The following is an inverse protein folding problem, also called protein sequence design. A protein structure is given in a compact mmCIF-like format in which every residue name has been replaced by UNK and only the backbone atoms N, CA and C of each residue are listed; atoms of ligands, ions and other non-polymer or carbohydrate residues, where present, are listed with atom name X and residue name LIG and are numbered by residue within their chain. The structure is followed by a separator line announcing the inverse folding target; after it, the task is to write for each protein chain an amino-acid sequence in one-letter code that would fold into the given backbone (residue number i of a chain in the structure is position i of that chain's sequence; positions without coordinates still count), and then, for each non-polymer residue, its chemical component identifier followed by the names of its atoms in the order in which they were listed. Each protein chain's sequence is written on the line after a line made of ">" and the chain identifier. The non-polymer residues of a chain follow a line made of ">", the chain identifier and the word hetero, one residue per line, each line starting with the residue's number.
data_IF_595317905281
#
_entry.id   IF_595317905281
#
_cell.length_a   1.000
_cell.length_b   1.000
_cell.length_c   1.000
_cell.angle_alpha   90.00
_cell.angle_beta   90.00
_cell.angle_gamma   90.00
#
_symmetry.space_group_name_H-M   'P 1'
#
loop_
_entity.id
_entity.type
_entity.pdbx_description
1 polymer ?
#
# COMPACT_ATOMS: atom_id res chain seq x y z
N UNK A 1 10.06 -1.46 -20.95
CA UNK A 1 10.03 -1.12 -19.58
C UNK A 1 9.84 -1.63 -18.26
N UNK A 2 9.25 -2.56 -18.17
CA UNK A 2 9.07 -3.29 -17.23
C UNK A 2 10.64 -3.85 -17.09
N UNK A 3 11.11 -4.46 -18.07
CA UNK A 3 12.74 -4.86 -17.74
C UNK A 3 13.87 -4.27 -17.27
N UNK A 4 13.94 -2.99 -17.72
CA UNK A 4 14.70 -1.98 -17.24
C UNK A 4 14.35 -1.48 -15.70
N UNK A 5 13.10 -1.86 -15.32
CA UNK A 5 12.57 -0.94 -14.15
C UNK A 5 13.17 -1.99 -13.15
N UNK A 6 12.46 -3.51 -13.42
CA UNK A 6 12.98 -4.46 -12.68
C UNK A 6 14.39 -4.86 -12.43
N UNK A 7 15.39 -4.53 -13.67
CA UNK A 7 17.32 -4.34 -13.44
C UNK A 7 17.41 -3.43 -12.49
N UNK A 8 16.67 -2.39 -12.59
CA UNK A 8 17.05 -0.94 -12.06
C UNK A 8 16.83 -1.40 -9.95
N UNK A 9 15.89 -2.31 -9.77
CA UNK A 9 14.95 -3.22 -8.34
C UNK A 9 16.38 -3.80 -8.18
N UNK A 10 16.20 -5.13 -9.13
CA UNK A 10 17.36 -5.88 -8.97
C UNK A 10 18.67 -5.22 -8.59
N UNK A 11 19.69 -3.72 -9.51
CA UNK A 11 20.42 -3.28 -8.76
C UNK A 11 20.07 -2.65 -7.24
N UNK A 12 19.77 -2.16 -6.92
CA UNK A 12 19.39 -1.84 -5.48
C UNK A 12 19.71 -3.34 -4.64
N UNK A 13 21.06 -2.33 -3.67
CA UNK A 13 21.74 -3.36 -2.60
C UNK A 13 20.40 -3.70 -1.81
N UNK A 14 20.62 -5.36 -0.90
CA UNK A 14 20.42 -5.92 0.04
C UNK A 14 20.27 -4.94 0.78
N UNK A 15 21.32 -4.45 1.50
CA UNK A 15 20.98 -3.31 2.58
C UNK A 15 21.60 -1.91 1.84
N UNK A 16 20.50 -1.52 2.10
CA UNK A 16 20.30 0.77 1.53
C UNK A 16 21.27 1.32 2.35
N UNK A 17 22.62 1.52 1.20
CA UNK A 17 23.31 2.53 1.89
C UNK A 17 22.58 3.79 1.53
N UNK A 18 22.30 4.47 2.64
CA UNK A 18 21.66 5.70 3.17
C UNK A 18 22.55 6.94 2.44
N UNK A 19 24.11 6.73 2.01
CA UNK A 19 24.61 8.47 1.36
C UNK A 19 23.88 7.95 0.00
N UNK A 20 23.49 6.81 -0.69
CA UNK A 20 23.09 6.72 -2.16
C UNK A 20 21.50 6.89 -2.66
N UNK A 21 20.87 7.33 -1.28
CA UNK A 21 19.80 7.62 -1.41
C UNK A 21 19.24 9.11 -1.23
N UNK A 22 17.62 8.90 -2.32
CA UNK A 22 17.04 10.41 -2.81
C UNK A 22 16.58 11.20 -1.51
N UNK A 23 17.31 12.56 -0.91
CA UNK A 23 16.62 13.29 0.09
C UNK A 23 15.69 12.89 0.36
N UNK A 24 14.58 12.51 -0.14
CA UNK A 24 12.88 12.37 0.25
C UNK A 24 13.34 10.98 0.88
N UNK A 25 13.69 9.77 -0.05
CA UNK A 25 13.53 8.50 1.08
C UNK A 25 14.48 8.06 1.97
N UNK A 26 15.64 9.44 1.90
CA UNK A 26 16.90 8.93 3.36
C UNK A 26 15.87 9.71 4.65
N UNK A 27 15.29 10.96 4.33
CA UNK A 27 13.99 11.52 5.27
C UNK A 27 13.21 10.71 6.01
N UNK A 28 12.40 9.59 4.73
CA UNK A 28 11.31 8.86 5.18
C UNK A 28 11.54 7.45 6.16
N UNK A 29 13.07 7.11 5.83
CA UNK A 29 14.11 6.19 6.06
C UNK A 29 14.06 6.79 7.63
N UNK A 30 14.12 7.79 7.97
CA UNK A 30 14.49 8.20 9.24
C UNK A 30 13.77 8.88 9.96
N UNK A 31 12.39 9.10 9.64
CA UNK A 31 11.51 9.05 10.38
C UNK A 31 10.59 8.06 10.73
N UNK A 32 10.47 6.67 9.80
CA UNK A 32 9.95 5.49 9.34
C UNK A 32 11.16 4.73 10.93
N UNK A 33 12.40 4.50 11.01
CA UNK A 33 13.35 4.43 11.93
C UNK A 33 12.92 4.87 13.53
N UNK A 34 12.95 6.61 13.48
CA UNK A 34 12.23 6.76 14.63
C UNK A 34 10.48 6.58 14.61
N UNK A 35 10.21 6.20 14.49
CA UNK A 35 8.73 6.04 14.65
C UNK A 35 8.35 4.59 15.32
N UNK A 36 9.19 3.25 14.24
CA UNK A 36 9.42 2.34 14.66
C UNK A 36 10.01 1.88 16.02
N UNK A 37 11.52 2.30 16.48
CA UNK A 37 11.90 2.46 17.05
C UNK A 37 11.86 2.84 18.98
N UNK A 38 11.50 4.21 18.62
CA UNK A 38 11.00 4.88 19.87
C UNK A 38 9.95 5.07 20.29
N UNK A 39 9.17 5.34 19.27
CA UNK A 39 7.67 5.55 19.53
C UNK A 39 6.91 4.35 19.34
N UNK A 40 7.18 2.52 18.80
CA UNK A 40 6.02 1.99 19.06
C UNK A 40 4.95 1.87 17.67
N UNK A 41 5.43 2.66 16.76
CA UNK A 41 3.78 3.35 15.95
C UNK A 41 3.93 2.27 15.00
N UNK A 42 3.49 1.17 14.79
CA UNK A 42 3.06 0.33 13.53
C UNK A 42 1.65 1.22 13.43
N UNK A 43 1.53 0.69 11.90
CA UNK A 43 -0.15 1.22 10.98
C UNK A 43 0.12 2.28 10.10
N UNK A 44 -1.11 3.34 10.68
CA UNK A 44 -1.34 4.21 9.30
C UNK A 44 -0.11 5.39 9.37
N UNK A 45 0.52 5.37 10.45
CA UNK A 45 2.10 6.89 9.91
C UNK A 45 2.70 5.95 9.26
N UNK A 46 2.72 5.08 8.38
CA UNK A 46 3.45 4.11 7.27
C UNK A 46 3.36 4.88 5.95
N UNK A 47 1.58 4.53 6.29
CA UNK A 47 1.24 5.08 5.13
C UNK A 47 0.94 6.98 4.73
N UNK A 48 1.03 7.40 6.14
CA UNK A 48 1.36 9.12 6.29
C UNK A 48 2.67 9.40 5.66
N UNK A 49 3.66 8.56 5.90
CA UNK A 49 4.85 8.88 5.43
C UNK A 49 4.88 8.85 4.07
N UNK A 50 4.19 7.35 3.52
CA UNK A 50 4.51 6.98 2.00
C UNK A 50 3.54 8.21 1.04
N UNK A 51 2.64 8.80 1.96
CA UNK A 51 2.07 9.58 1.07
C UNK A 51 2.44 11.05 1.14
N UNK A 52 2.77 11.72 2.29
CA UNK A 52 3.72 13.24 2.23
C UNK A 52 5.31 12.93 1.47
N UNK A 53 5.84 12.13 1.57
CA UNK A 53 6.90 11.61 0.82
C UNK A 53 6.52 11.44 -0.88
N UNK A 54 5.32 11.08 -1.54
CA UNK A 54 4.64 10.92 -2.91
C UNK A 54 4.59 12.16 -3.43
N UNK A 55 3.85 12.93 -2.36
CA UNK A 55 3.55 14.25 -2.43
C UNK A 55 4.96 14.98 -2.56
N UNK A 56 5.84 15.34 -1.75
CA UNK A 56 7.06 16.01 -1.89
C UNK A 56 7.25 15.92 -3.11
N UNK A 57 7.37 14.44 -3.73
CA UNK A 57 8.33 13.83 -4.75
C UNK A 57 7.92 14.61 -6.15
N UNK A 58 6.37 14.59 -6.15
CA UNK A 58 5.94 15.21 -7.04
C UNK A 58 6.04 16.57 -7.30
N UNK A 59 5.97 17.30 -6.25
CA UNK A 59 6.23 18.84 -5.92
C UNK A 59 7.63 19.19 -6.53
N UNK A 60 8.89 18.36 -6.06
CA UNK A 60 10.05 18.83 -5.87
C UNK A 60 11.35 18.25 -7.37
N UNK A 61 10.59 16.95 -7.79
CA UNK A 61 11.47 16.26 -8.58
C UNK A 61 10.49 15.46 -9.18
N UNK A 62 9.55 15.66 -10.22
CA UNK A 62 8.82 15.08 -10.66
C UNK A 62 9.40 14.30 -11.39
N UNK A 63 10.35 14.80 -12.61
CA UNK A 63 10.97 13.69 -13.55
C UNK A 63 11.42 12.39 -12.90
N UNK A 64 12.11 12.28 -11.38
CA UNK A 64 12.47 11.51 -10.55
C UNK A 64 10.93 10.79 -10.37
N UNK A 65 10.34 10.94 -10.64
CA UNK A 65 9.20 10.37 -9.19
C UNK A 65 9.11 8.62 -9.35
N UNK A 66 9.02 8.61 -10.81
CA UNK A 66 8.93 6.70 -10.39
C UNK A 66 10.25 5.92 -9.64
N UNK A 67 11.61 6.25 -9.96
CA UNK A 67 12.46 6.19 -9.44
C UNK A 67 12.60 6.39 -7.63
N UNK A 68 12.75 7.39 -7.18
CA UNK A 68 12.59 7.65 -5.94
C UNK A 68 11.16 6.86 -5.43
N UNK A 69 9.74 6.43 -6.04
CA UNK A 69 8.87 5.86 -5.29
C UNK A 69 9.29 4.49 -5.30
N UNK A 70 9.86 4.05 -5.96
CA UNK A 70 10.62 2.53 -6.10
C UNK A 70 11.49 2.56 -4.87
N UNK A 71 12.75 3.24 -4.35
CA UNK A 71 13.35 3.54 -3.61
C UNK A 71 12.57 3.65 -2.32
N UNK A 72 11.35 4.80 -2.34
CA UNK A 72 10.92 5.10 -1.21
C UNK A 72 9.95 3.26 -0.48
N UNK A 73 9.69 2.57 -1.45
CA UNK A 73 9.05 0.91 -1.06
C UNK A 73 9.95 0.32 -0.30
N UNK A 74 10.87 0.37 -1.36
CA UNK A 74 12.55 -0.50 -0.41
C UNK A 74 13.04 0.23 0.74
N UNK A 75 12.89 1.18 1.27
CA UNK A 75 13.46 1.76 2.46
C UNK A 75 12.18 1.61 3.63
N UNK A 76 10.89 1.96 3.05
CA UNK A 76 9.85 1.51 3.84
C UNK A 76 9.94 0.05 4.42
N UNK A 77 9.89 -0.96 3.38
CA UNK A 77 9.82 -2.45 3.55
C UNK A 77 11.35 -2.64 4.44
N UNK A 78 12.04 -2.54 4.48
CA UNK A 78 13.44 -2.30 4.99
C UNK A 78 13.21 -2.12 6.29
N UNK A 79 12.61 -0.39 6.97
CA UNK A 79 12.74 -0.21 7.85
C UNK A 79 11.37 -1.06 9.11
N UNK A 80 10.79 -1.38 8.22
CA UNK A 80 9.65 -2.41 8.56
C UNK A 80 10.02 -4.24 9.16
N UNK A 81 11.04 -4.32 8.08
CA UNK A 81 12.22 -5.72 8.85
C UNK A 81 12.80 -5.33 9.52
N UNK A 82 13.78 -4.34 9.87
CA UNK A 82 14.92 -4.00 11.06
C UNK A 82 13.80 -3.96 12.47
N UNK A 83 12.74 -3.06 12.43
CA UNK A 83 12.12 -3.01 13.77
C UNK A 83 11.12 -4.79 13.64
N UNK A 84 11.11 -5.17 13.16
CA UNK A 84 10.47 -6.52 13.11
C UNK A 84 8.54 -6.64 12.95
N UNK A 85 8.30 -5.74 12.11
CA UNK A 85 7.34 -5.59 11.78
C UNK A 85 6.91 -6.41 10.98
N UNK A 86 5.70 -7.11 10.85
CA UNK A 86 5.19 -8.11 10.17
C UNK A 86 5.00 -7.35 8.66
N UNK A 87 5.24 -8.23 8.17
CA UNK A 87 5.14 -7.46 6.16
C UNK A 87 3.63 -7.04 5.58
N UNK A 88 2.81 -7.93 6.49
CA UNK A 88 1.26 -7.67 5.74
C UNK A 88 1.21 -5.59 5.85
N UNK A 89 1.01 -5.84 7.23
CA UNK A 89 0.56 -4.24 7.98
C UNK A 89 1.81 -3.62 7.15
N UNK A 90 3.26 -3.32 6.89
CA UNK A 90 3.71 -2.14 6.05
C UNK A 90 2.90 -1.98 4.39
N UNK A 91 3.05 -3.51 4.01
CA UNK A 91 2.44 -3.50 2.53
C UNK A 91 1.09 -2.73 2.51
N UNK A 92 -0.16 -3.37 3.29
CA UNK A 92 -1.15 -2.27 3.61
C UNK A 92 -0.99 -1.28 3.15
N UNK A 93 -0.56 -0.19 4.60
CA UNK A 93 0.49 0.81 4.40
C UNK A 93 0.73 1.82 3.50
N UNK A 94 1.37 1.00 2.77
CA UNK A 94 2.44 1.41 1.60
C UNK A 94 1.62 2.06 0.38
N UNK A 95 0.82 0.82 0.44
CA UNK A 95 -1.00 1.03 -0.96
C UNK A 95 -1.52 1.79 -0.43
N UNK A 96 -2.36 1.78 0.58
CA UNK A 96 -3.17 3.07 1.41
C UNK A 96 -2.18 4.63 1.13
N UNK A 97 -1.49 4.90 1.03
CA UNK A 97 -0.40 5.96 1.63
C UNK A 97 -0.63 6.35 -0.13
N UNK A 98 0.04 5.53 -1.12
CA UNK A 98 -0.01 5.79 -2.29
C UNK A 98 -1.11 6.23 -2.86
N UNK A 99 -2.28 5.08 -2.53
CA UNK A 99 -3.54 5.95 -3.37
C UNK A 99 -4.30 7.15 -2.70
N UNK A 100 -3.94 7.31 -1.20
CA UNK A 100 -3.92 8.81 -0.75
C UNK A 100 -3.51 10.12 -1.64
N UNK A 101 -1.97 9.84 -1.60
CA UNK A 101 -1.28 10.81 -2.78
C UNK A 101 -1.92 10.75 -3.63
N UNK A 102 -2.05 9.78 -4.41
CA UNK A 102 -2.76 9.84 -5.66
C UNK A 102 -4.05 10.67 -5.69
N UNK A 103 -4.77 10.55 -4.72
CA UNK A 103 -6.02 11.10 -5.14
C UNK A 103 -5.82 12.80 -4.26
N UNK A 104 -4.84 13.25 -3.40
CA UNK A 104 -4.33 14.55 -3.69
C UNK A 104 -4.01 14.86 -4.34
N UNK A 105 -3.44 14.40 -5.45
CA UNK A 105 -2.43 15.07 -6.59
C UNK A 105 -3.21 15.23 -7.85
N UNK A 106 -4.42 14.60 -7.46
CA UNK A 106 -5.44 14.87 -8.95
C UNK A 106 -4.74 13.80 -9.79
N UNK A 107 -3.83 12.67 -9.75
CA UNK A 107 -3.20 11.90 -10.85
C UNK A 107 -4.45 11.45 -11.92
N UNK A 108 -4.11 12.14 -13.42
CA UNK A 108 -4.71 10.79 -14.19
C UNK A 108 -5.15 9.96 -14.19
N UNK A 109 -6.09 9.33 -14.53
CA UNK A 109 -6.46 7.53 -14.83
C UNK A 109 -5.18 6.60 -14.58
N UNK A 110 -4.65 7.20 -16.31
CA UNK A 110 -3.41 6.31 -16.96
C UNK A 110 -2.16 6.23 -15.82
N UNK A 111 -1.66 7.16 -14.92
CA UNK A 111 -0.93 7.50 -13.99
C UNK A 111 -1.08 6.89 -12.88
N UNK A 112 -2.40 6.56 -12.52
CA UNK A 112 -2.58 6.17 -11.64
C UNK A 112 -2.38 4.16 -11.45
N UNK A 113 -2.82 3.68 -12.52
CA UNK A 113 -2.46 2.76 -12.98
C UNK A 113 -1.05 2.32 -13.01
N UNK A 114 -0.28 3.11 -13.69
CA UNK A 114 1.17 2.86 -13.96
C UNK A 114 1.98 2.72 -12.47
N UNK A 115 1.02 3.72 -11.88
CA UNK A 115 1.93 3.59 -10.84
C UNK A 115 1.31 2.74 -9.02
N UNK A 116 0.71 2.40 -9.13
CA UNK A 116 0.32 0.98 -8.90
C UNK A 116 0.90 0.03 -9.09
N UNK A 117 0.61 -0.63 -10.25
CA UNK A 117 1.43 -1.33 -11.06
C UNK A 117 3.37 -1.78 -10.53
N UNK A 118 3.69 -0.32 -10.89
CA UNK A 118 5.28 -0.50 -10.13
C UNK A 118 5.29 -0.72 -8.66
N UNK A 119 4.33 0.47 -8.01
CA UNK A 119 4.79 0.19 -6.88
C UNK A 119 4.62 -1.40 -6.41
N UNK A 120 3.61 -2.42 -7.14
CA UNK A 120 3.45 -4.06 -7.05
C UNK A 120 4.89 -4.66 -7.09
N UNK A 121 5.23 -3.90 -8.18
CA UNK A 121 6.79 -5.22 -8.75
C UNK A 121 7.51 -4.35 -7.96
N UNK A 122 7.75 -3.28 -7.25
CA UNK A 122 8.99 -2.76 -6.61
C UNK A 122 8.67 -3.56 -5.06
N UNK A 123 7.34 -3.86 -4.60
CA UNK A 123 7.63 -4.56 -3.46
C UNK A 123 7.95 -6.73 -3.63
N UNK A 124 7.12 -6.79 -4.92
CA UNK A 124 7.79 -8.42 -4.99
C UNK A 124 9.02 -8.73 -5.28
N UNK A 125 9.66 -7.60 -6.07
CA UNK A 125 10.85 -7.47 -6.12
C UNK A 125 12.27 -6.77 -5.52
N UNK A 126 11.64 -6.37 -4.09
CA UNK A 126 12.27 -5.95 -3.30
C UNK A 126 13.41 -6.93 -2.50
N UNK A 127 14.81 -6.05 -2.64
CA UNK A 127 15.79 -7.05 -2.27
C UNK A 127 15.70 -6.87 -0.57
N UNK A 128 15.07 -5.91 -0.11
CA UNK A 128 14.68 -6.20 1.59
C UNK A 128 14.19 -7.54 2.22
N UNK A 129 13.69 -7.97 1.47
CA UNK A 129 13.06 -9.39 1.77
C UNK A 129 13.68 -10.71 0.78
N UNK A 130 14.26 -11.81 1.52
CA UNK A 130 14.15 -13.15 0.55
C UNK A 130 12.74 -13.41 1.12
N UNK A 131 12.07 -13.73 -0.52
CA UNK A 131 10.92 -13.83 -1.13
C UNK A 131 11.04 -15.55 -0.89
N UNK A 132 10.19 -16.50 0.15
CA UNK A 132 9.41 -18.06 -0.14
C UNK A 132 8.13 -17.80 -0.87
N UNK A 133 8.02 -18.93 -0.99
CA UNK A 133 6.43 -19.21 -1.88
C UNK A 133 5.46 -18.86 -0.36
N UNK A 134 5.00 -19.33 0.67
CA UNK A 134 4.57 -19.02 1.82
C UNK A 134 4.34 -17.35 1.49
N UNK A 135 5.74 -16.82 1.91
CA UNK A 135 5.04 -15.57 1.36
C UNK A 135 4.67 -14.36 0.39
N UNK A 136 4.78 -15.34 -0.66
CA UNK A 136 3.97 -14.41 -1.93
C UNK A 136 2.47 -15.14 -1.87
N UNK A 137 2.06 -16.44 -1.30
CA UNK A 137 0.50 -16.55 -0.78
C UNK A 137 0.16 -15.40 0.17
N UNK A 138 0.83 -14.91 1.03
CA UNK A 138 0.21 -13.95 1.91
C UNK A 138 -0.08 -12.82 1.13
N UNK A 139 1.13 -12.35 0.22
CA UNK A 139 1.30 -11.16 -0.75
C UNK A 139 -0.13 -11.03 -1.54
N UNK A 140 -0.09 -12.69 -2.12
CA UNK A 140 -1.57 -12.65 -2.97
C UNK A 140 -2.75 -12.77 -2.44
N UNK A 141 -2.83 -13.12 -1.14
CA UNK A 141 -4.05 -12.48 -0.16
C UNK A 141 -4.22 -11.33 -0.07
N UNK A 142 -3.03 -10.62 0.26
CA UNK A 142 -3.02 -9.29 0.92
C UNK A 142 -3.61 -8.11 -0.30
N UNK A 143 -2.96 -8.49 -1.39
CA UNK A 143 -3.52 -7.79 -2.95
C UNK A 143 -5.04 -8.02 -2.97
N UNK A 144 -5.74 -9.38 -2.36
CA UNK A 144 -7.18 -9.39 -3.18
C UNK A 144 -7.76 -8.76 -2.04
N UNK A 145 -7.22 -8.58 -0.83
CA UNK A 145 -7.71 -7.58 0.55
C UNK A 145 -8.31 -6.41 0.03
N UNK A 146 -6.78 -5.59 -0.95
CA UNK A 146 -6.36 -4.37 -1.14
C UNK A 146 -7.71 -3.73 -2.53
N UNK A 147 -8.12 -4.59 -2.98
CA UNK A 147 -9.41 -4.40 -3.98
C UNK A 147 -10.37 -4.30 -3.43
N UNK A 148 -10.75 -5.01 -2.57
CA UNK A 148 -11.87 -4.88 -1.68
C UNK A 148 -12.18 -3.84 -1.04
N UNK A 149 -10.49 -3.50 -0.22
CA UNK A 149 -11.08 -1.78 0.51
C UNK A 149 -10.69 -0.89 -0.42
N UNK A 150 -10.40 -1.17 -2.05
CA UNK A 150 -10.88 0.24 -2.74
C UNK A 150 -12.38 -0.19 -2.91
N UNK A 151 -12.66 -1.05 -3.28
CA UNK A 151 -14.16 -1.10 -3.23
C UNK A 151 -15.10 -0.51 -2.20
N UNK A 152 -14.76 -0.55 -1.18
CA UNK A 152 -15.25 -0.06 0.08
C UNK A 152 -14.97 1.51 0.37
N UNK A 153 -13.80 2.17 -0.10
CA UNK A 153 -13.78 3.28 -0.22
C UNK A 153 -14.36 4.23 -1.95
N UNK A 154 -14.73 3.16 -2.70
CA UNK A 154 -15.92 4.01 -3.13
C UNK A 154 -16.87 3.58 -2.95
N UNK A 155 -18.07 2.57 -2.33
CA UNK A 155 -19.19 2.71 -1.52
C UNK A 155 -19.31 3.95 -0.88
N UNK A 156 -18.08 4.69 -0.23
CA UNK A 156 -18.55 5.66 0.72
C UNK A 156 -17.73 7.34 0.12
N UNK A 157 -18.08 6.92 -1.65
CA UNK A 157 -17.72 7.92 -2.61
C UNK A 157 -16.56 8.83 -2.18
N UNK A 158 -15.09 8.02 -1.86
CA UNK A 158 -13.67 8.67 -1.57
C UNK A 158 -13.52 8.85 -3.26
N UNK A 159 -13.95 7.86 -4.34
CA UNK A 159 -13.52 8.05 -5.30
C UNK A 159 -14.61 7.62 -6.39
N UNK A 160 -14.50 8.23 -7.84
CA UNK A 160 -15.18 7.88 -9.28
C UNK A 160 -15.07 6.24 -9.15
N UNK A 161 -16.14 5.87 -10.13
CA UNK A 161 -15.95 4.31 -10.48
C UNK A 161 -14.81 4.70 -11.57
N UNK A 162 -14.33 5.23 -12.41
CA UNK A 162 -13.28 5.37 -13.30
C UNK A 162 -12.48 5.17 -12.43
N UNK A 163 -11.94 6.14 -11.57
CA UNK A 163 -10.91 5.82 -10.90
C UNK A 163 -10.57 4.30 -9.84
N UNK A 164 -12.02 4.18 -9.10
CA UNK A 164 -11.77 2.80 -9.20
C UNK A 164 -12.11 1.98 -9.55
N UNK A 165 -12.19 1.47 -11.08
CA UNK A 165 -11.79 0.83 -11.99
C UNK A 165 -10.33 0.92 -12.02
N UNK A 166 -9.53 2.13 -12.33
CA UNK A 166 -8.13 2.28 -12.63
C UNK A 166 -7.44 1.60 -11.54
N UNK A 167 -7.63 1.99 -10.05
CA UNK A 167 -7.15 1.55 -8.78
C UNK A 167 -6.74 -0.13 -8.90
N UNK A 168 -8.04 -0.82 -9.02
CA UNK A 168 -8.04 -2.44 -8.95
C UNK A 168 -7.49 -2.88 -10.23
N UNK A 169 -7.76 -2.42 -11.23
CA UNK A 169 -6.98 -2.86 -12.73
C UNK A 169 -5.40 -2.49 -12.61
N UNK A 170 -4.93 -1.31 -12.62
CA UNK A 170 -3.52 -1.42 -12.02
C UNK A 170 -3.20 -2.57 -11.09
N UNK A 171 -3.92 -2.84 -9.63
CA UNK A 171 -3.82 -3.98 -8.79
C UNK A 171 -3.48 -4.86 -9.78
N UNK A 172 -4.26 -5.39 -10.15
CA UNK A 172 -4.41 -6.58 -10.83
C UNK A 172 -3.23 -6.92 -11.93
N UNK A 173 -3.33 -5.83 -13.10
CA UNK A 173 -1.87 -5.69 -14.15
C UNK A 173 -0.94 -5.89 -13.11
N UNK A 174 -0.36 -5.30 -12.14
CA UNK A 174 0.88 -5.50 -11.46
C UNK A 174 1.10 -6.80 -10.44
N UNK A 175 -0.28 -7.15 -10.38
CA UNK A 175 -0.19 -8.40 -9.89
C UNK A 175 0.47 -9.94 -10.59
N UNK A 176 -0.29 -9.37 -11.78
CA UNK A 176 -0.34 -10.80 -12.92
C UNK A 176 1.90 -9.99 -13.20
N UNK A 177 2.21 -9.34 -14.26
CA UNK A 177 3.69 -8.76 -13.53
C UNK A 177 4.30 -9.24 -13.12
N UNK A 178 4.07 -9.26 -11.67
CA UNK A 178 4.94 -9.84 -10.64
C UNK A 178 5.02 -11.16 -10.98
N UNK A 179 3.68 -11.94 -10.91
CA UNK A 179 3.86 -13.37 -10.88
C UNK A 179 4.93 -13.88 -12.63
N UNK A 180 5.29 -13.04 -13.50
CA UNK A 180 5.83 -13.48 -14.49
C UNK A 180 7.45 -13.13 -14.07
N UNK A 181 7.80 -11.89 -13.19
CA UNK A 181 9.18 -11.91 -12.67
C UNK A 181 9.72 -12.66 -11.68
N UNK A 182 8.94 -13.36 -10.95
CA UNK A 182 9.51 -14.03 -9.61
C UNK A 182 10.01 -15.34 -10.36
N UNK A 183 10.46 -15.75 -9.53
CA UNK A 183 11.16 -17.36 -9.74
C UNK A 183 11.04 -18.46 -8.61
N UNK A 184 9.39 -18.76 -9.24
CA UNK A 184 8.32 -19.81 -8.28
C UNK A 184 7.92 -20.71 -9.72
N UNK A 185 8.03 -21.87 -9.54
CA UNK A 185 7.40 -23.03 -10.61
C UNK A 185 5.55 -22.54 -11.32
N UNK A 186 5.70 -23.21 -11.90
CA UNK A 186 4.24 -22.88 -12.86
C UNK A 186 2.91 -23.65 -12.25
N UNK A 187 3.30 -24.51 -11.27
CA UNK A 187 2.15 -24.60 -10.40
C UNK A 187 1.78 -23.61 -9.29
N UNK A 188 2.93 -23.40 -8.29
CA UNK A 188 3.12 -22.37 -7.87
C UNK A 188 2.44 -21.15 -8.36
N UNK A 189 2.59 -20.33 -9.28
CA UNK A 189 2.10 -19.21 -10.19
C UNK A 189 0.58 -19.63 -10.35
N UNK A 190 0.36 -20.98 -10.64
CA UNK A 190 -1.74 -20.62 -10.67
C UNK A 190 -2.16 -20.51 -9.73
N UNK A 191 -1.71 -21.64 -8.76
CA UNK A 191 -2.20 -21.38 -7.27
C UNK A 191 -1.94 -19.73 -6.68
N UNK A 192 -1.35 -18.99 -7.07
CA UNK A 192 -1.09 -17.50 -6.45
C UNK A 192 -2.36 -16.75 -7.17
N UNK A 193 -2.76 -17.31 -8.80
CA UNK A 193 -3.52 -16.28 -9.49
C UNK A 193 -4.64 -16.93 -9.22
N UNK A 194 -4.92 -18.07 -8.68
CA UNK A 194 -6.32 -19.02 -7.91
C UNK A 194 -6.75 -18.33 -6.76
N UNK A 195 -5.36 -18.14 -5.77
CA UNK A 195 -6.03 -16.90 -4.35
C UNK A 195 -6.31 -15.99 -5.09
N UNK A 196 -6.38 -14.98 -6.13
CA UNK A 196 -6.15 -13.75 -6.53
C UNK A 196 -8.09 -13.68 -7.14
N UNK A 197 -8.02 -14.57 -7.47
CA UNK A 197 -9.34 -15.14 -8.72
C UNK A 197 -10.50 -15.15 -7.42
N UNK A 198 -10.03 -15.95 -6.49
CA UNK A 198 -10.65 -16.41 -5.62
C UNK A 198 -12.01 -15.10 -5.31
N UNK A 199 -13.21 -15.65 -5.16
CA UNK A 199 -14.19 -14.51 -5.23
C UNK A 199 -14.48 -14.07 -3.19
N UNK A 200 -14.08 -12.50 -2.96
CA UNK A 200 -14.40 -12.40 -1.52
C UNK A 200 -16.04 -12.58 -1.26
N UNK A 201 -16.07 -14.01 -0.67
CA UNK A 201 -17.41 -14.21 0.02
C UNK A 201 -17.35 -13.60 1.55
N UNK A 202 -17.98 -12.69 2.09
CA UNK A 202 -18.40 -12.50 3.32
C UNK A 202 -16.98 -11.58 3.99
N UNK A 203 -17.52 -10.11 4.22
CA UNK A 203 -17.48 -9.42 5.45
C UNK A 203 -15.97 -9.36 6.16
N UNK A 204 -16.30 -8.15 6.44
CA UNK A 204 -14.95 -7.23 7.41
C UNK A 204 -13.58 -7.44 6.83
N UNK A 205 -13.42 -5.61 6.85
CA UNK A 205 -12.71 -5.52 6.55
C UNK A 205 -13.04 -3.54 6.30
N UNK A 206 -14.49 -3.17 5.34
CA UNK A 206 -14.94 -2.00 5.34
C UNK A 206 -14.70 -0.32 6.42
N UNK A 207 -15.24 -1.22 7.56
CA UNK A 207 -14.67 0.13 8.53
C UNK A 207 -13.41 0.17 8.92
N UNK A 208 -12.35 -0.78 9.11
CA UNK A 208 -10.93 -0.95 9.49
C UNK A 208 -10.29 -0.19 8.96
N UNK A 209 -10.18 -0.60 7.36
CA UNK A 209 -9.47 0.37 6.04
C UNK A 209 -10.04 1.92 6.25
N UNK A 210 -11.55 1.89 6.25
CA UNK A 210 -11.83 3.37 6.55
C UNK A 210 -11.74 4.51 7.87
N UNK A 211 -11.30 3.41 8.71
CA UNK A 211 -10.87 3.93 9.85
C UNK A 211 -9.15 4.33 9.49
N UNK A 212 -8.86 3.66 9.02
CA UNK A 212 -7.12 3.29 8.40
C UNK A 212 -6.85 4.75 7.33
N UNK A 213 -7.86 4.76 6.50
CA UNK A 213 -7.85 5.58 5.49
C UNK A 213 -8.34 6.81 5.86
N UNK A 214 -9.25 7.17 6.73
CA UNK A 214 -9.27 8.67 7.45
C UNK A 214 -8.34 8.83 8.76
N UNK A 215 -7.85 8.10 9.15
CA UNK A 215 -6.44 8.33 9.86
C UNK A 215 -5.04 8.48 9.10
N UNK A 216 -5.21 8.07 7.66
CA UNK A 216 -4.14 9.15 6.72
C UNK A 216 -5.07 10.55 6.55
N UNK A 217 -5.84 10.72 6.15
CA UNK A 217 -6.93 12.13 6.23
C UNK A 217 -6.93 12.75 7.60
N UNK A 218 -5.74 13.28 7.62
CA UNK A 218 -6.03 14.86 8.81
C UNK A 218 -6.71 14.13 10.22
N UNK A 219 -5.93 14.43 11.28
CA UNK A 219 -6.07 13.91 12.71
C UNK A 219 -7.49 14.54 13.18
N UNK A 220 -8.18 15.56 12.71
CA UNK A 220 -9.27 16.31 12.95
C UNK A 220 -10.45 15.68 12.25
N UNK A 221 -10.66 15.04 11.28
CA UNK A 221 -11.71 14.57 10.79
C UNK A 221 -11.28 12.95 11.27
N UNK A 222 -10.75 12.49 11.60
CA UNK A 222 -10.77 11.42 12.50
C UNK A 222 -11.74 11.09 13.45
N UNK A 223 -11.45 11.96 14.55
CA UNK A 223 -11.96 12.40 15.69
C UNK A 223 -13.44 12.69 15.63
N UNK A 224 -13.92 13.61 13.99
CA UNK A 224 -15.63 13.66 13.96
C UNK A 224 -15.74 12.12 13.58
N UNK A 225 -15.08 11.77 12.48
CA UNK A 225 -16.14 10.37 12.19
C UNK A 225 -15.93 9.19 13.41
N UNK A 226 -15.14 9.03 14.53
CA UNK A 226 -14.82 8.02 15.17
C UNK A 226 -16.26 8.57 16.05
N UNK A 227 -16.47 9.67 16.59
CA UNK A 227 -17.57 10.35 17.17
C UNK A 227 -18.94 9.82 16.25
N UNK A 228 -19.03 10.40 15.61
CA UNK A 228 -20.17 10.08 14.31
C UNK A 228 -20.20 8.43 14.56
N UNK A 229 -18.95 7.40 14.36
CA UNK A 229 -19.48 6.00 14.37
C UNK A 229 -19.79 5.43 15.74
N UNK A 230 -19.31 6.34 16.71
CA UNK A 230 -19.63 5.76 18.30
C UNK A 230 -21.28 6.03 18.43
N UNK A 231 -21.81 7.31 17.99
CA UNK A 231 -23.22 7.38 18.03
C UNK A 231 -23.89 6.95 17.22
N UNK A 232 -23.52 6.44 15.70
CA UNK A 232 -24.17 5.46 14.83
C UNK A 232 -24.23 3.59 15.89
N UNK A 233 -22.94 3.42 16.51
CA UNK A 233 -23.06 2.03 16.92
C UNK A 233 -23.91 1.78 18.39
N UNK A 234 -24.54 2.88 19.01
CA UNK A 234 -24.83 3.62 20.18
C UNK A 234 -26.73 2.91 19.69
N UNK A 235 -26.88 3.77 18.15
CA UNK A 235 -28.71 3.93 17.93
C UNK A 235 -28.46 2.64 17.56
N UNK A 236 -27.60 1.66 17.11
CA UNK A 236 -27.71 0.13 16.58
C UNK A 236 -28.09 -0.76 17.74
N UNK A 237 -27.34 -0.56 18.54
CA UNK A 237 -27.01 -1.18 20.18
C UNK A 237 -28.69 -1.11 20.61
N UNK A 238 -29.45 0.18 20.79
CA UNK A 238 -31.01 0.68 21.57
C UNK A 238 -31.73 -0.24 20.72
N UNK A 239 -31.61 -0.35 19.14
CA UNK A 239 -32.73 -1.09 18.68
C UNK A 239 -32.65 -2.88 18.94
N UNK A 240 -32.13 -3.07 19.29
CA UNK A 240 -31.51 -4.57 19.18
C UNK A 240 -32.15 -5.32 21.06
N UNK A 241 -32.33 -3.96 21.88
CA UNK A 241 -32.81 -3.95 23.00
C UNK A 241 -34.46 -4.04 23.48
N UNK A 242 -35.18 -3.34 22.36
CA UNK A 242 -36.38 -3.08 22.46
C UNK A 242 -37.38 -3.74 21.36
N UNK A 243 -36.68 -4.96 21.02
CA UNK A 243 -37.67 -5.83 20.78
C UNK A 243 -37.93 -7.33 21.64
#
# INVERSE_FOLDING_TARGET
>A
MVDAFVQGIKSLPSRVNPQSLHPIAFNALRELRQSFLEKKKTGPWVGQIMANSLKEIQQKDEEKFMAVMVELVTVVLLAGRDAQVGLEPVFRYIFLGAIKAMQELNFESERIELMLEQLLIAVFMTPAYDFEYAHYQRLAFLIKRLTGEILALRFLRCFSDITTFRLIHGIGEGFLNCLEIIEVDAVQKEDLKAIYKKPMYGYFGYYDCLIDYIWLADPLWVKKLQTKFNELKQKISFKKQSK
#
